data_IF_626380003634
#
_entry.id   IF_626380003634
#
_cell.length_a   1.000
_cell.length_b   1.000
_cell.length_c   1.000
_cell.angle_alpha   90.00
_cell.angle_beta   90.00
_cell.angle_gamma   90.00
#
_symmetry.space_group_name_H-M   'P 1'
#
loop_
_entity.id
_entity.type
_entity.pdbx_description
1 polymer ?
#
# COMPACT_ATOMS: atom_id res chain seq x y z
N UNK A 1 5.17 -11.78 11.03
CA UNK A 1 5.00 -10.35 10.51
C UNK A 1 4.19 -10.40 8.77
N UNK A 2 3.40 -10.78 8.32
CA UNK A 2 2.93 -10.78 7.11
C UNK A 2 3.80 -9.19 6.50
N UNK A 3 4.44 -9.61 5.39
CA UNK A 3 4.88 -8.30 4.36
C UNK A 3 4.02 -8.18 3.09
N UNK A 4 3.74 -7.34 2.95
CA UNK A 4 2.91 -6.91 1.40
C UNK A 4 3.94 -5.66 1.25
N UNK A 5 3.95 -6.48 0.03
CA UNK A 5 5.00 -5.49 -1.14
C UNK A 5 3.94 -4.57 -2.32
N UNK A 6 4.44 -3.16 -2.23
CA UNK A 6 3.23 -2.56 -2.49
C UNK A 6 4.41 -2.20 -4.18
N UNK A 7 3.79 -2.65 -5.17
CA UNK A 7 4.48 -2.44 -6.17
C UNK A 7 4.36 -1.39 -6.91
N UNK A 8 3.06 -0.66 -7.00
CA UNK A 8 2.26 0.46 -8.19
C UNK A 8 1.38 1.13 -7.09
N UNK A 9 1.16 2.16 -7.12
CA UNK A 9 -0.07 3.06 -6.16
C UNK A 9 -0.94 2.33 -6.39
N UNK A 10 -1.74 2.08 -7.13
CA UNK A 10 -2.93 1.32 -7.72
C UNK A 10 -3.31 0.34 -6.45
N UNK A 11 -2.44 -0.17 -6.04
CA UNK A 11 -2.29 -1.24 -4.97
C UNK A 11 -2.39 -0.78 -3.66
N UNK A 12 -2.82 0.82 -3.11
CA UNK A 12 -2.65 1.19 -1.56
C UNK A 12 -4.15 1.34 -1.40
N UNK A 13 -5.13 1.30 -2.16
CA UNK A 13 -6.68 1.66 -1.88
C UNK A 13 -6.92 -0.05 -1.01
N UNK A 14 -6.85 -0.92 -1.58
CA UNK A 14 -6.97 -1.91 -1.37
C UNK A 14 -6.23 -2.53 0.01
N UNK A 15 -4.92 -2.09 0.28
CA UNK A 15 -4.08 -2.48 1.14
C UNK A 15 -4.66 -1.63 2.42
N UNK A 16 -4.62 -0.17 2.09
CA UNK A 16 -5.11 0.48 3.74
C UNK A 16 -5.95 0.13 3.88
N UNK A 17 -7.55 -0.09 3.08
CA UNK A 17 -8.77 -0.41 3.50
C UNK A 17 -8.59 -2.01 4.31
N UNK A 18 -7.62 -2.66 3.95
CA UNK A 18 -7.33 -4.06 4.68
C UNK A 18 -6.92 -3.57 6.14
N UNK A 19 -5.96 -2.81 5.76
CA UNK A 19 -4.87 -2.83 7.34
C UNK A 19 -6.09 -2.03 8.29
N UNK A 20 -6.93 -0.98 7.79
CA UNK A 20 -8.25 -0.20 8.74
C UNK A 20 -8.83 -1.54 9.06
N UNK A 21 -8.98 -2.55 8.25
CA UNK A 21 -10.36 -3.43 8.97
C UNK A 21 -9.82 -4.31 9.67
N UNK A 22 -8.51 -4.63 9.44
CA UNK A 22 -7.91 -5.29 10.11
C UNK A 22 -7.41 -4.74 11.65
N UNK A 23 -7.39 -3.48 11.78
CA UNK A 23 -7.45 -2.57 12.91
C UNK A 23 -8.89 -2.68 13.83
N UNK A 24 -10.15 -3.19 13.14
CA UNK A 24 -11.25 -2.90 13.70
C UNK A 24 -11.84 -1.97 13.70
N UNK A 25 -11.30 -0.97 12.63
CA UNK A 25 -11.70 0.61 12.47
C UNK A 25 -12.96 0.82 11.30
N UNK A 26 -14.39 1.24 11.71
CA UNK A 26 -15.03 1.73 10.25
C UNK A 26 -14.05 2.98 9.53
N UNK A 27 -14.97 4.10 8.61
CA UNK A 27 -14.38 4.94 8.04
C UNK A 27 -14.41 6.36 9.21
N UNK A 28 -15.32 5.80 9.91
CA UNK A 28 -16.07 7.20 10.70
C UNK A 28 -14.87 7.45 11.78
N UNK A 29 -14.59 6.22 12.22
CA UNK A 29 -13.34 6.22 13.68
C UNK A 29 -12.04 6.58 12.85
N UNK A 30 -11.59 5.84 11.97
CA UNK A 30 -10.54 6.25 11.64
C UNK A 30 -10.38 8.12 11.09
N UNK A 31 -11.44 8.10 10.45
CA UNK A 31 -11.52 9.88 9.95
C UNK A 31 -11.60 10.92 11.34
N UNK A 32 -12.10 10.25 12.67
CA UNK A 32 -12.04 10.99 13.71
C UNK A 32 -10.40 11.20 14.08
N UNK A 33 -10.00 9.84 14.20
CA UNK A 33 -8.23 9.67 14.48
C UNK A 33 -7.51 10.76 13.95
N UNK A 34 -7.78 10.83 11.97
CA UNK A 34 -7.06 11.57 11.56
C UNK A 34 -7.52 13.34 11.19
N UNK A 35 -8.12 13.20 12.42
CA UNK A 35 -9.52 14.69 12.53
C UNK A 35 -9.41 15.30 10.97
N UNK A 36 -10.36 14.58 10.32
CA UNK A 36 -11.21 14.50 8.73
C UNK A 36 -12.52 14.27 8.86
N UNK A 37 -13.40 14.17 8.06
CA UNK A 37 -14.84 13.97 8.13
C UNK A 37 -14.79 12.30 6.99
N UNK A 38 -15.73 11.98 7.85
CA UNK A 38 -15.56 10.42 7.06
C UNK A 38 -15.94 10.23 5.44
N UNK A 39 -16.50 10.91 4.89
CA UNK A 39 -16.30 11.55 3.37
C UNK A 39 -14.91 12.06 2.69
N UNK A 40 -14.45 12.37 3.23
CA UNK A 40 -13.14 12.91 3.78
C UNK A 40 -11.86 11.58 3.09
N UNK A 41 -12.05 10.88 4.49
CA UNK A 41 -11.31 9.36 4.33
C UNK A 41 -11.82 8.33 3.74
N UNK A 42 -13.48 8.24 3.18
CA UNK A 42 -13.76 7.36 2.25
C UNK A 42 -12.89 7.73 0.70
N UNK A 43 -13.04 9.09 0.44
CA UNK A 43 -12.33 9.93 -1.02
C UNK A 43 -11.18 9.64 -1.09
N UNK A 44 -10.22 9.72 0.17
CA UNK A 44 -8.59 9.30 0.56
C UNK A 44 -8.62 7.68 0.50
N UNK A 45 -8.94 7.03 1.05
CA UNK A 45 -9.32 5.42 1.06
C UNK A 45 -9.80 4.98 -1.02
N UNK A 46 -10.27 5.56 -1.40
CA UNK A 46 -10.52 5.37 -3.00
C UNK A 46 -9.74 5.87 -3.80
N UNK A 47 -8.39 7.08 -3.63
CA UNK A 47 -7.95 7.97 -4.25
C UNK A 47 -6.29 7.56 -3.97
N UNK A 48 -5.49 6.39 -2.84
CA UNK A 48 -4.86 6.07 -2.41
C UNK A 48 -3.56 6.71 -2.86
N UNK A 49 -3.69 6.33 -4.35
CA UNK A 49 -2.75 6.20 -5.21
C UNK A 49 -2.00 7.88 -5.69
N UNK A 50 -2.86 8.72 -5.62
CA UNK A 50 -2.85 10.46 -5.69
C UNK A 50 -2.46 11.21 -4.36
N UNK A 51 -2.20 9.96 -2.86
CA UNK A 51 -2.37 10.84 -1.68
C UNK A 51 -0.81 11.08 -1.33
N UNK A 52 -0.36 12.69 -0.45
CA UNK A 52 0.57 12.87 -0.53
C UNK A 52 1.38 11.94 0.91
N UNK A 53 2.81 11.69 0.11
CA UNK A 53 3.45 10.78 1.35
C UNK A 53 3.63 11.17 2.59
N UNK A 54 3.40 12.41 3.20
CA UNK A 54 3.42 12.83 4.27
C UNK A 54 1.50 12.32 5.08
N UNK A 55 0.58 12.39 4.56
CA UNK A 55 -0.82 11.96 4.67
C UNK A 55 -0.64 10.61 4.83
N UNK A 56 -0.05 9.67 3.88
CA UNK A 56 -0.17 8.34 3.97
C UNK A 56 0.68 7.95 5.31
N UNK A 57 1.40 8.73 5.66
CA UNK A 57 2.25 8.30 6.34
C UNK A 57 1.55 8.18 8.06
N UNK A 58 1.25 9.45 8.00
CA UNK A 58 0.18 10.04 9.33
C UNK A 58 -0.86 8.63 8.78
N UNK A 59 -1.65 7.88 8.37
CA UNK A 59 -2.41 7.25 8.24
C UNK A 59 -2.02 5.99 8.43
N UNK A 60 -0.95 5.86 8.18
CA UNK A 60 -0.40 4.42 8.47
C UNK A 60 -0.08 4.10 9.80
N UNK A 61 0.51 5.23 10.45
CA UNK A 61 0.99 5.67 11.69
C UNK A 61 -0.23 4.84 12.88
N UNK A 62 -1.64 6.02 12.31
CA UNK A 62 -2.47 5.69 12.94
C UNK A 62 -3.39 4.35 12.93
N UNK A 63 -2.80 3.65 11.99
CA UNK A 63 -3.14 2.35 11.88
C UNK A 63 -2.09 0.62 12.41
N UNK A 64 -1.07 1.60 12.80
CA UNK A 64 -0.01 0.96 13.61
C UNK A 64 0.47 -0.06 12.54
N UNK A 65 1.16 0.53 10.82
CA UNK A 65 1.41 0.02 9.90
C UNK A 65 3.13 0.71 9.69
N UNK A 66 3.80 0.10 9.50
CA UNK A 66 5.30 0.48 9.51
C UNK A 66 5.41 0.65 8.19
N UNK A 67 6.16 1.56 7.12
CA UNK A 67 6.80 1.78 5.80
C UNK A 67 7.87 1.13 5.70
N UNK A 68 8.60 0.06 5.25
CA UNK A 68 9.54 -0.27 4.89
C UNK A 68 10.11 -0.14 3.49
N UNK A 69 11.22 1.07 3.31
CA UNK A 69 12.68 0.94 2.18
C UNK A 69 13.05 -0.17 2.43
N UNK A 70 13.29 -0.74 0.93
CA UNK A 70 14.16 -1.74 0.58
C UNK A 70 14.28 -2.00 -1.11
N UNK A 71 15.74 -2.48 -0.99
CA UNK A 71 16.00 -2.78 -2.33
C UNK A 71 15.61 -3.97 -3.01
N UNK A 72 15.20 -4.10 -3.78
CA UNK A 72 14.48 -5.94 -4.61
C UNK A 72 15.82 -6.48 -4.60
N UNK A 73 15.97 -7.81 -4.19
CA UNK A 73 17.04 -8.82 -3.86
C UNK A 73 17.05 -8.81 -5.83
N UNK A 74 19.21 -8.36 -5.88
CA UNK A 74 19.27 -8.59 -7.06
C UNK A 74 19.13 -9.98 -7.71
N UNK A 75 18.68 -11.04 -7.11
CA UNK A 75 18.55 -12.67 -7.27
C UNK A 75 17.27 -12.89 -8.51
N UNK A 76 16.38 -11.68 -8.38
CA UNK A 76 14.88 -11.62 -9.01
C UNK A 76 14.87 -11.67 -10.23
N UNK A 77 16.14 -11.06 -10.98
CA UNK A 77 15.86 -10.57 -12.77
C UNK A 77 17.09 -10.92 -13.26
N UNK A 78 18.03 -12.38 -13.01
CA UNK A 78 18.75 -12.86 -13.51
C UNK A 78 18.31 -14.49 -14.24
N UNK A 79 17.18 -14.66 -14.45
CA UNK A 79 16.26 -15.78 -14.49
C UNK A 79 15.64 -16.21 -15.65
N UNK A 80 16.15 -15.37 -16.84
CA UNK A 80 15.65 -16.26 -17.99
C UNK A 80 16.74 -15.78 -19.31
N UNK A 81 17.81 -16.24 -19.53
CA UNK A 81 18.61 -16.08 -21.32
C UNK A 81 17.08 -16.68 -21.92
N UNK A 82 16.98 -15.29 -22.98
CA UNK A 82 16.10 -16.01 -23.98
C UNK A 82 16.55 -17.33 -24.76
N UNK A 83 15.99 -18.15 -24.78
CA UNK A 83 15.99 -19.17 -25.17
C UNK A 83 15.95 -18.84 -26.65
N UNK A 84 16.55 -18.07 -27.24
CA UNK A 84 16.91 -18.53 -28.93
C UNK A 84 17.70 -19.18 -29.66
N UNK A 85 17.04 -20.09 -29.64
CA UNK A 85 17.35 -21.26 -30.86
C UNK A 85 16.47 -22.02 -31.45
N UNK A 86 16.12 -21.34 -32.67
CA UNK A 86 15.39 -22.02 -34.23
C UNK A 86 15.90 -23.28 -33.44
N UNK A 87 14.72 -24.24 -33.92
CA UNK A 87 15.15 -25.52 -34.08
C UNK A 87 15.45 -26.02 -35.54
N UNK A 88 16.23 -26.06 -36.19
CA UNK A 88 16.15 -26.85 -37.78
C UNK A 88 15.94 -27.76 -37.72
#
# INVERSE_FOLDING_TARGET
>A
MNEFIVRTPEQLPAILKGFRKQAGLSQAELATRMGMRQQTLSALERNAENVSAGRLMRLLSVLGVELVLRKPDASGERGRPASDQPQW
#
